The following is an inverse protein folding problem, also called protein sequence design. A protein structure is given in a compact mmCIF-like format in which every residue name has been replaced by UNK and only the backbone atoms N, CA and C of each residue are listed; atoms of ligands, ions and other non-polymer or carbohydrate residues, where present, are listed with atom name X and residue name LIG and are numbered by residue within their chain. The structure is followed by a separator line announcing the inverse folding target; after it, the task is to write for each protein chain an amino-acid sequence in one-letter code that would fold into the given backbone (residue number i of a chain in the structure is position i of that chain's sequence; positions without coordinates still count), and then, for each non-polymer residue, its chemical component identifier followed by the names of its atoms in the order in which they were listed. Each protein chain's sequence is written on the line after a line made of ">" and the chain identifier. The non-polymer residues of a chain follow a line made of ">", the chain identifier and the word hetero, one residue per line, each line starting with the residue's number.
data_IF_882992715385
#
_entry.id   IF_882992715385
#
_cell.length_a   1.000
_cell.length_b   1.000
_cell.length_c   1.000
_cell.angle_alpha   90.00
_cell.angle_beta   90.00
_cell.angle_gamma   90.00
#
_symmetry.space_group_name_H-M   'P 1'
#
loop_
_entity.id
_entity.type
_entity.pdbx_description
1 polymer ?
#
# COMPACT_ATOMS: atom_id res chain seq x y z
N UNK A 1 28.48 -10.96 -10.81
CA UNK A 1 26.45 -11.35 -10.95
C UNK A 1 25.81 -9.98 -10.76
N UNK A 2 26.88 -8.56 -11.58
CA UNK A 2 25.63 -7.47 -11.76
C UNK A 2 25.20 -7.10 -13.36
N UNK A 3 24.82 -8.01 -13.75
CA UNK A 3 23.65 -7.31 -15.10
C UNK A 3 22.81 -8.20 -15.17
N UNK A 4 21.51 -8.41 -14.25
CA UNK A 4 20.05 -8.68 -14.45
C UNK A 4 19.52 -7.23 -14.49
N UNK A 5 19.71 -6.49 -13.36
CA UNK A 5 18.73 -5.41 -13.02
C UNK A 5 19.00 -4.33 -14.03
N UNK A 6 20.49 -3.79 -14.66
CA UNK A 6 19.48 -3.06 -16.20
C UNK A 6 18.98 -3.16 -17.15
N UNK A 7 19.19 -4.32 -17.86
CA UNK A 7 18.40 -4.96 -18.42
C UNK A 7 16.38 -5.39 -17.90
N UNK A 8 16.17 -4.72 -16.78
CA UNK A 8 14.81 -4.82 -16.43
C UNK A 8 14.49 -3.28 -16.78
N UNK A 9 15.79 -2.36 -16.34
CA UNK A 9 15.50 -0.99 -16.53
C UNK A 9 15.47 -0.37 -17.63
N UNK A 10 16.19 -0.96 -19.16
CA UNK A 10 16.19 -0.66 -20.42
C UNK A 10 15.06 -0.93 -20.70
N UNK A 11 14.73 -2.41 -20.79
CA UNK A 11 13.17 -2.41 -20.70
C UNK A 11 11.56 -1.44 -20.42
N UNK A 12 12.02 -0.78 -19.56
CA UNK A 12 10.57 -0.32 -19.00
C UNK A 12 10.55 1.09 -19.77
N UNK A 13 12.24 1.70 -19.58
CA UNK A 13 12.02 3.00 -20.38
C UNK A 13 11.68 3.10 -21.98
N UNK A 14 11.67 1.67 -22.38
CA UNK A 14 11.92 1.76 -23.73
C UNK A 14 10.05 1.77 -24.35
N UNK A 15 9.11 1.59 -22.86
CA UNK A 15 7.60 1.76 -23.24
C UNK A 15 7.36 3.17 -23.22
N UNK A 16 8.59 4.21 -22.44
CA UNK A 16 8.30 5.58 -22.23
C UNK A 16 8.45 6.27 -23.47
N UNK A 17 9.40 6.28 -23.62
CA UNK A 17 10.18 6.55 -25.26
C UNK A 17 9.65 6.55 -26.39
N UNK A 18 8.14 5.56 -26.34
CA UNK A 18 8.14 5.36 -27.83
C UNK A 18 6.92 6.17 -28.23
N UNK A 19 6.90 7.38 -28.06
CA UNK A 19 5.57 8.52 -28.29
C UNK A 19 5.80 9.28 -29.68
N UNK A 20 6.11 8.76 -30.25
CA UNK A 20 6.13 9.67 -31.85
C UNK A 20 5.00 8.77 -32.89
N UNK A 21 4.37 8.03 -32.60
CA UNK A 21 3.35 7.48 -33.21
C UNK A 21 2.21 6.78 -33.07
N UNK A 22 1.38 7.48 -33.63
CA UNK A 22 -0.13 7.27 -33.40
C UNK A 22 -0.71 5.88 -33.63
N UNK A 23 0.25 4.97 -31.85
CA UNK A 23 -0.36 3.22 -32.39
C UNK A 23 -1.15 3.52 -30.93
N UNK A 24 -2.79 3.49 -31.06
CA UNK A 24 -3.39 2.94 -29.56
C UNK A 24 -2.93 2.02 -29.16
N UNK A 25 -2.30 2.21 -27.95
CA UNK A 25 -2.03 1.00 -26.98
C UNK A 25 -2.73 0.01 -26.50
N UNK A 26 -2.28 -0.81 -26.54
CA UNK A 26 -3.33 -1.64 -26.22
C UNK A 26 -3.92 -1.73 -25.12
N UNK A 27 -5.48 -1.79 -24.92
CA UNK A 27 -6.16 -2.01 -23.54
C UNK A 27 -5.11 -2.92 -22.56
N UNK A 28 -5.23 -3.96 -23.15
CA UNK A 28 -4.62 -4.63 -22.37
C UNK A 28 -3.40 -4.57 -21.57
N UNK A 29 -2.20 -3.41 -22.22
CA UNK A 29 -1.32 -3.34 -21.32
C UNK A 29 -1.03 -2.03 -20.47
N UNK A 30 -2.30 -1.17 -20.57
CA UNK A 30 -3.00 -0.32 -19.51
C UNK A 30 -3.14 -0.92 -18.32
N UNK A 31 -4.30 -2.03 -18.17
CA UNK A 31 -4.77 -2.48 -17.46
C UNK A 31 -3.58 -3.56 -16.39
N UNK A 32 -2.55 -4.23 -17.31
CA UNK A 32 -1.52 -4.43 -16.82
C UNK A 32 -0.61 -3.75 -15.79
N UNK A 33 -0.48 -2.58 -16.28
CA UNK A 33 0.15 -1.39 -15.76
C UNK A 33 -0.26 -0.72 -14.16
N UNK A 34 -1.47 -0.67 -14.75
CA UNK A 34 -2.39 -0.32 -13.54
C UNK A 34 -2.53 -1.70 -12.41
N UNK A 35 -2.50 -2.81 -12.86
CA UNK A 35 -2.56 -4.24 -11.60
C UNK A 35 -0.85 -3.97 -10.90
N UNK A 36 0.06 -3.62 -11.91
CA UNK A 36 0.98 -3.66 -10.98
C UNK A 36 1.07 -2.40 -10.02
N UNK A 37 0.94 -1.54 -10.57
CA UNK A 37 0.72 -0.59 -9.60
C UNK A 37 0.09 -0.69 -7.79
N UNK A 38 -1.52 -0.74 -8.16
CA UNK A 38 -2.32 -1.16 -7.37
C UNK A 38 -1.79 -2.26 -6.25
N UNK A 39 -1.26 -3.72 -7.08
CA UNK A 39 -0.39 -4.35 -5.99
C UNK A 39 0.94 -4.26 -5.41
N UNK A 40 1.23 -3.46 -5.76
CA UNK A 40 2.34 -2.57 -4.99
C UNK A 40 2.00 -1.49 -4.05
N UNK A 41 0.90 -0.80 -4.32
CA UNK A 41 0.80 0.15 -3.27
C UNK A 41 0.14 -0.96 -1.57
N UNK A 42 -0.80 -1.41 -2.46
CA UNK A 42 -1.67 -2.81 -1.39
C UNK A 42 -0.40 -3.25 -0.89
N UNK A 43 0.65 -3.54 -1.39
CA UNK A 43 1.43 -4.85 -0.77
C UNK A 43 2.07 -3.25 0.55
N UNK A 44 2.89 -2.49 -0.06
CA UNK A 44 3.65 -1.70 0.67
C UNK A 44 2.56 -0.59 1.64
N UNK A 45 1.61 -0.15 1.45
CA UNK A 45 0.44 -0.43 2.94
C UNK A 45 0.20 -1.05 3.84
N UNK A 46 0.35 -2.67 3.29
CA UNK A 46 -0.28 -3.63 4.12
C UNK A 46 1.16 -3.58 5.41
N UNK A 47 2.20 -3.68 4.68
CA UNK A 47 3.54 -4.31 5.47
C UNK A 47 4.06 -3.08 6.04
N UNK A 48 3.62 -1.57 6.04
CA UNK A 48 4.03 -0.61 6.82
C UNK A 48 2.59 -0.87 8.32
N UNK A 49 1.18 -0.63 7.57
CA UNK A 49 0.36 -1.01 8.85
C UNK A 49 1.01 -2.10 9.82
N UNK A 50 1.45 -3.20 9.28
CA UNK A 50 1.86 -4.83 10.08
C UNK A 50 2.99 -4.13 10.66
N UNK A 51 4.54 -3.39 10.17
CA UNK A 51 5.03 -2.70 11.35
C UNK A 51 4.71 -1.74 12.10
N UNK A 52 3.30 -1.00 11.75
CA UNK A 52 3.21 -0.12 12.61
C UNK A 52 2.52 -0.99 14.19
N UNK A 53 1.53 -1.76 13.73
CA UNK A 53 0.88 -2.36 15.18
C UNK A 53 2.13 -2.84 16.17
N UNK A 54 3.10 -3.89 14.98
CA UNK A 54 4.02 -4.34 15.81
C UNK A 54 4.66 -3.28 16.79
N UNK A 55 5.19 -2.19 16.21
CA UNK A 55 6.45 -1.10 16.72
C UNK A 55 5.52 -0.56 17.83
N UNK A 56 4.28 -0.79 17.79
CA UNK A 56 3.90 -0.06 19.49
C UNK A 56 3.75 -0.90 20.53
N UNK A 57 3.72 -2.09 20.57
CA UNK A 57 3.81 -3.05 21.75
C UNK A 57 5.64 -3.28 22.07
N UNK A 58 6.07 -3.02 21.25
CA UNK A 58 7.98 -2.93 21.16
C UNK A 58 8.27 -1.73 22.12
N UNK A 59 7.23 -0.78 21.47
CA UNK A 59 7.73 0.45 22.83
C UNK A 59 7.48 0.62 23.43
N UNK A 60 6.16 0.07 23.91
CA UNK A 60 5.89 -0.07 25.31
C UNK A 60 6.43 -1.03 26.50
N UNK A 61 6.80 -1.97 25.96
CA UNK A 61 8.37 -2.95 26.65
C UNK A 61 9.42 -2.13 26.63
N UNK A 62 9.86 -1.09 25.73
CA UNK A 62 11.21 -0.72 26.23
C UNK A 62 10.91 0.65 26.88
N UNK A 63 9.74 1.22 27.13
CA UNK A 63 9.98 2.31 27.75
C UNK A 63 9.20 1.90 29.41
N UNK A 64 8.36 0.66 29.57
CA UNK A 64 8.33 -0.16 30.68
C UNK A 64 10.02 -0.62 31.25
N UNK A 65 10.62 -1.42 30.37
CA UNK A 65 11.93 -1.39 30.59
C UNK A 65 12.64 -0.56 30.79
N UNK A 66 12.95 0.95 31.19
CA UNK A 66 13.73 1.77 31.05
C UNK A 66 12.87 3.07 32.29
N UNK A 67 11.67 3.21 32.77
CA UNK A 67 11.68 3.91 33.70
C UNK A 67 10.90 2.83 34.86
N UNK A 68 11.33 1.47 34.73
CA UNK A 68 10.56 0.80 35.63
C UNK A 68 9.09 0.64 35.90
N UNK A 69 8.43 -0.14 35.98
CA UNK A 69 7.01 -0.68 36.38
C UNK A 69 6.74 -2.57 36.52
N UNK A 70 5.34 -2.38 36.69
CA UNK A 70 5.19 -3.93 36.53
C UNK A 70 4.64 -4.21 35.32
N UNK A 71 4.58 -5.11 34.75
CA UNK A 71 3.96 -5.95 33.49
C UNK A 71 2.36 -5.83 33.81
N UNK A 72 1.68 -5.15 32.41
CA UNK A 72 0.10 -5.58 32.95
C UNK A 72 -0.06 -5.52 31.00
N UNK A 73 -1.35 -6.07 31.16
CA UNK A 73 -1.76 -6.17 29.63
C UNK A 73 -1.46 -5.31 28.86
N UNK A 74 -2.00 -3.43 29.08
CA UNK A 74 -1.90 -2.75 28.36
C UNK A 74 -0.30 -2.73 27.90
N UNK A 75 0.61 -3.14 27.93
CA UNK A 75 1.77 -3.18 27.46
C UNK A 75 1.60 -3.92 26.08
N UNK A 76 1.19 -5.30 26.59
CA UNK A 76 0.65 -5.72 24.87
C UNK A 76 -0.80 -5.37 24.04
N UNK A 77 -1.50 -4.87 24.42
CA UNK A 77 -2.58 -3.89 23.56
C UNK A 77 -1.74 -3.21 22.31
N UNK A 78 -2.10 -3.82 20.96
CA UNK A 78 -1.62 -3.03 19.64
C UNK A 78 -2.49 -1.97 19.77
N UNK A 79 -2.31 -0.87 18.40
CA UNK A 79 -2.36 0.46 18.13
C UNK A 79 -4.08 0.20 17.48
N UNK A 80 -4.16 -0.61 17.25
CA UNK A 80 -5.05 -0.87 16.28
C UNK A 80 -5.75 -2.29 17.32
N UNK A 81 -7.02 -2.54 17.47
CA UNK A 81 -7.78 -3.84 17.60
C UNK A 81 -7.60 -4.62 17.54
N UNK A 82 -7.78 -6.09 17.13
CA UNK A 82 -7.09 -6.87 16.11
C UNK A 82 -8.03 -6.66 14.88
N UNK A 83 -9.58 -6.89 15.56
CA UNK A 83 -10.89 -7.37 14.69
C UNK A 83 -10.50 -5.77 13.01
N UNK A 84 -10.60 -4.83 14.01
CA UNK A 84 -10.52 -3.45 13.11
C UNK A 84 -8.93 -3.31 12.44
N UNK A 85 -8.36 -3.80 12.98
CA UNK A 85 -7.12 -4.39 12.07
C UNK A 85 -6.47 -5.19 10.93
N UNK A 86 -7.25 -5.96 11.68
CA UNK A 86 -7.73 -7.81 10.34
C UNK A 86 -8.11 -7.02 9.01
N UNK A 87 -9.36 -6.06 9.40
CA UNK A 87 -10.50 -5.87 8.09
C UNK A 87 -8.99 -4.86 7.13
N UNK A 88 -8.66 -4.09 7.89
CA UNK A 88 -7.87 -3.15 7.09
C UNK A 88 -6.75 -4.57 6.17
N UNK A 89 -6.24 -5.39 6.97
CA UNK A 89 -5.07 -5.96 6.21
C UNK A 89 -6.10 -7.15 5.27
N UNK A 90 -7.14 -7.47 5.67
CA UNK A 90 -7.51 -8.33 4.95
C UNK A 90 -8.17 -7.45 3.45
N UNK A 91 -8.68 -6.11 3.69
CA UNK A 91 -8.98 -5.59 2.67
C UNK A 91 -7.84 -5.15 1.73
N UNK A 92 -6.54 -4.51 2.04
CA UNK A 92 -5.12 -4.44 1.54
C UNK A 92 -4.94 -5.78 0.64
N UNK A 93 -4.93 -7.19 1.09
CA UNK A 93 -4.94 -8.35 0.47
C UNK A 93 -6.05 -8.30 -0.58
N UNK A 94 -7.31 -8.04 -0.57
CA UNK A 94 -8.01 -8.41 -1.66
C UNK A 94 -7.76 -7.29 -2.37
N UNK A 95 -7.62 -6.35 -2.62
CA UNK A 95 -6.87 -5.58 -3.50
C UNK A 95 -6.22 -5.39 -4.21
N UNK A 96 -5.06 -6.43 -3.50
CA UNK A 96 -3.96 -6.90 -4.29
C UNK A 96 -4.29 -8.30 -4.57
N UNK A 97 -5.30 -9.29 -4.51
CA UNK A 97 -5.47 -10.27 -5.52
C UNK A 97 -6.57 -9.92 -6.57
N UNK A 98 -7.37 -8.87 -6.58
CA UNK A 98 -7.73 -8.04 -6.97
C UNK A 98 -7.05 -7.69 -8.60
N UNK A 99 -5.67 -6.76 -8.18
CA UNK A 99 -4.62 -6.38 -9.02
C UNK A 99 -3.71 -7.83 -9.97
N UNK A 100 -3.65 -8.77 -8.90
CA UNK A 100 -2.82 -9.68 -9.97
C UNK A 100 -3.71 -10.19 -10.16
N UNK A 101 -5.19 -10.90 -10.25
CA UNK A 101 -6.54 -11.01 -10.90
C UNK A 101 -6.54 -10.33 -12.66
N UNK A 102 -6.72 -9.02 -12.47
CA UNK A 102 -6.65 -8.41 -13.08
C UNK A 102 -5.65 -8.32 -14.19
N UNK A 103 -4.42 -8.50 -13.88
CA UNK A 103 -3.09 -8.67 -14.75
C UNK A 103 -3.09 -10.49 -15.50
N UNK A 104 -4.13 -11.30 -14.54
CA UNK A 104 -3.34 -12.65 -15.05
C UNK A 104 -4.58 -13.00 -16.25
N UNK A 105 -5.66 -12.28 -16.00
CA UNK A 105 -6.66 -11.89 -17.03
C UNK A 105 -6.22 -11.01 -18.40
N UNK A 106 -5.42 -10.27 -17.71
CA UNK A 106 -5.29 -8.96 -19.18
C UNK A 106 -4.08 -9.74 -20.06
N UNK A 107 -3.13 -10.56 -19.24
CA UNK A 107 -2.11 -11.23 -20.25
C UNK A 107 -2.12 -13.02 -20.78
N UNK A 108 -3.51 -13.30 -20.33
CA UNK A 108 -4.03 -14.78 -20.71
C UNK A 108 -4.15 -14.83 -22.11
N UNK A 109 -2.78 -15.70 -22.70
CA UNK A 109 -3.40 -16.01 -24.04
C UNK A 109 -4.30 -17.34 -24.26
N UNK A 110 -4.43 -18.06 -23.44
CA UNK A 110 -5.39 -19.19 -23.50
C UNK A 110 -7.01 -19.71 -22.81
N UNK A 111 -7.74 -19.98 -23.10
CA UNK A 111 -9.06 -20.54 -22.54
C UNK A 111 -8.87 -20.60 -21.25
N UNK A 112 -8.45 -21.82 -20.70
CA UNK A 112 -7.85 -23.03 -19.88
C UNK A 112 -7.48 -21.75 -18.40
N UNK A 113 -6.37 -20.64 -18.92
CA UNK A 113 -5.69 -19.74 -18.19
C UNK A 113 -7.22 -18.91 -17.78
N UNK A 114 -7.88 -18.50 -18.51
CA UNK A 114 -8.64 -17.44 -18.23
C UNK A 114 -9.89 -17.65 -17.63
N UNK A 115 -10.11 -18.90 -17.73
CA UNK A 115 -11.53 -19.56 -17.06
C UNK A 115 -10.89 -19.21 -15.14
N UNK A 116 -9.33 -19.76 -15.06
CA UNK A 116 -9.22 -19.28 -13.45
C UNK A 116 -8.61 -18.29 -12.79
N UNK A 117 -8.45 -17.55 -14.13
CA UNK A 117 -8.08 -15.91 -13.91
C UNK A 117 -9.43 -15.18 -13.64
N UNK A 118 -10.71 -15.50 -14.55
CA UNK A 118 -11.85 -14.97 -14.30
C UNK A 118 -12.44 -15.24 -13.10
N UNK A 119 -12.23 -16.60 -12.35
CA UNK A 119 -12.91 -17.61 -11.08
C UNK A 119 -11.81 -16.48 -9.54
N UNK A 120 -10.92 -16.31 -10.11
CA UNK A 120 -9.96 -15.70 -8.97
C UNK A 120 -10.37 -14.14 -8.75
N UNK A 121 -10.62 -13.02 -10.17
CA UNK A 121 -10.77 -12.23 -10.10
C UNK A 121 -12.46 -12.12 -9.58
N UNK A 122 -13.52 -13.02 -9.57
CA UNK A 122 -14.66 -13.03 -8.83
C UNK A 122 -14.55 -13.10 -7.52
N UNK A 123 -13.53 -13.78 -7.20
CA UNK A 123 -12.97 -14.25 -5.64
C UNK A 123 -12.56 -13.01 -4.52
N UNK A 124 -12.01 -12.06 -6.07
CA UNK A 124 -11.13 -10.82 -5.30
C UNK A 124 -12.40 -9.84 -5.25
N UNK A 125 -13.22 -9.90 -5.99
CA UNK A 125 -14.09 -8.26 -5.57
C UNK A 125 -15.30 -8.97 -4.98
N UNK A 126 -15.47 -10.30 -4.48
CA UNK A 126 -16.11 -10.69 -3.51
C UNK A 126 -15.52 -10.15 -1.94
N UNK A 127 -13.88 -10.40 -1.86
CA UNK A 127 -13.32 -10.26 -0.81
C UNK A 127 -13.32 -8.64 -0.36
N UNK A 128 -13.61 -7.62 -1.52
CA UNK A 128 -13.20 -6.68 -1.78
C UNK A 128 -14.61 -5.63 -0.80
N UNK A 129 -15.52 -6.51 -1.03
CA UNK A 129 -17.03 -6.02 -0.46
C UNK A 129 -17.21 -6.47 0.78
N UNK A 130 -16.49 -7.72 1.40
CA UNK A 130 -16.61 -8.36 2.32
C UNK A 130 -16.36 -7.21 3.87
N UNK A 131 -15.73 -6.34 3.50
CA UNK A 131 -15.61 -4.96 4.65
C UNK A 131 -15.89 -3.99 4.84
N UNK A 132 -16.31 -3.57 3.36
CA UNK A 132 -16.99 -2.28 3.24
C UNK A 132 -17.61 -1.74 4.20
N UNK A 133 -18.69 -2.02 4.93
CA UNK A 133 -19.92 -1.46 5.93
C UNK A 133 -18.49 -1.45 7.13
N UNK A 134 -17.90 -2.32 7.48
CA UNK A 134 -17.09 -2.14 8.50
C UNK A 134 -15.95 -0.57 8.51
N UNK A 135 -15.29 -0.36 6.82
CA UNK A 135 -14.32 0.03 7.09
C UNK A 135 -14.60 1.75 6.64
N UNK A 136 -16.25 1.97 6.12
CA UNK A 136 -16.14 3.45 5.54
C UNK A 136 -18.27 3.55 6.33
N UNK A 137 -18.08 2.42 7.01
CA UNK A 137 -19.77 2.79 7.94
C UNK A 137 -20.94 3.04 6.82
N UNK A 138 -20.94 2.50 5.61
CA UNK A 138 -21.89 2.80 4.32
C UNK A 138 -22.73 1.21 4.29
N UNK A 139 -23.25 0.75 3.56
CA UNK A 139 -23.87 -0.31 3.75
C UNK A 139 -23.71 -0.69 1.86
N UNK A 140 -23.21 -1.92 1.04
CA UNK A 140 -22.34 -2.06 0.36
C UNK A 140 -23.94 -2.29 -0.95
N UNK A 141 -23.30 -1.54 -2.02
CA UNK A 141 -23.74 -1.43 -3.27
C UNK A 141 -24.31 -2.63 -3.17
N UNK A 142 -26.32 -2.61 -2.99
CA UNK A 142 -26.34 -4.18 -3.66
C UNK A 142 -26.14 -4.59 -5.48
N UNK A 143 -25.92 -4.11 -6.13
CA UNK A 143 -25.71 -4.11 -7.35
C UNK A 143 -24.33 -5.55 -7.48
N UNK A 144 -23.61 -5.22 -6.69
CA UNK A 144 -22.46 -5.82 -6.65
C UNK A 144 -22.83 -7.09 -6.95
N UNK A 145 -23.30 -7.48 -5.76
CA UNK A 145 -23.22 -9.30 -4.94
C UNK A 145 -23.65 -9.88 -6.47
N UNK A 146 -25.46 -9.37 -7.12
CA UNK A 146 -25.40 -10.26 -8.40
C UNK A 146 -24.72 -10.32 -9.24
N UNK A 147 -23.90 -9.32 -9.72
CA UNK A 147 -23.54 -9.09 -10.85
C UNK A 147 -21.35 -9.54 -10.76
N UNK A 148 -20.73 -10.41 -9.93
CA UNK A 148 -19.62 -10.71 -9.62
C UNK A 148 -20.37 -12.41 -10.35
N UNK A 149 -21.50 -12.72 -9.94
CA UNK A 149 -21.61 -14.09 -10.43
C UNK A 149 -22.00 -14.24 -12.04
N UNK A 150 -22.39 -13.30 -12.39
CA UNK A 150 -22.20 -12.85 -13.73
C UNK A 150 -20.78 -13.10 -14.93
N UNK A 151 -20.22 -12.49 -14.26
CA UNK A 151 -18.27 -12.10 -14.56
C UNK A 151 -18.37 -13.23 -14.68
N UNK A 152 -18.05 -14.46 -14.59
CA UNK A 152 -17.78 -16.08 -14.16
C UNK A 152 -18.65 -16.38 -15.08
N UNK A 153 -20.36 -16.47 -15.50
CA UNK A 153 -20.60 -16.73 -16.44
C UNK A 153 -20.34 -16.74 -17.90
N UNK A 154 -20.15 -15.12 -17.85
CA UNK A 154 -19.62 -14.81 -19.45
C UNK A 154 -18.21 -15.47 -20.24
N UNK A 155 -17.51 -15.90 -19.47
CA UNK A 155 -16.64 -16.64 -19.60
C UNK A 155 -16.75 -18.13 -19.54
N UNK A 156 -17.34 -18.58 -20.11
CA UNK A 156 -17.94 -19.82 -19.89
C UNK A 156 -17.21 -20.74 -21.54
N UNK A 157 -16.16 -21.31 -22.18
CA UNK A 157 -15.97 -21.65 -23.51
C UNK A 157 -14.44 -21.64 -23.70
N UNK A 158 -14.80 -21.56 -25.02
CA UNK A 158 -13.67 -20.89 -26.04
C UNK A 158 -13.51 -19.37 -25.85
N UNK A 159 -12.89 -18.69 -24.82
CA UNK A 159 -12.93 -17.68 -24.17
C UNK A 159 -12.48 -16.79 -25.71
N UNK A 160 -13.05 -15.62 -26.42
CA UNK A 160 -12.74 -14.21 -27.04
C UNK A 160 -12.22 -13.45 -26.78
N UNK A 161 -11.13 -12.88 -27.12
CA UNK A 161 -10.79 -11.69 -26.80
C UNK A 161 -11.37 -10.96 -26.61
N UNK A 162 -12.73 -11.02 -27.04
CA UNK A 162 -14.11 -10.04 -27.16
C UNK A 162 -14.50 -10.31 -25.47
N UNK A 163 -14.23 -11.40 -25.12
CA UNK A 163 -15.28 -11.84 -24.07
C UNK A 163 -14.45 -11.44 -22.82
N UNK A 164 -12.83 -11.81 -23.21
CA UNK A 164 -11.99 -10.75 -22.21
C UNK A 164 -11.99 -9.62 -21.86
N UNK A 165 -11.67 -8.74 -22.92
CA UNK A 165 -12.24 -7.28 -22.65
C UNK A 165 -14.01 -7.04 -21.68
N UNK A 166 -14.98 -7.36 -22.38
CA UNK A 166 -15.89 -7.26 -21.37
C UNK A 166 -16.23 -7.87 -20.07
N UNK A 167 -15.24 -9.12 -19.64
CA UNK A 167 -14.82 -9.31 -18.12
C UNK A 167 -13.79 -8.59 -17.42
N UNK A 168 -13.11 -7.98 -18.02
CA UNK A 168 -12.26 -6.64 -17.36
C UNK A 168 -13.23 -5.74 -17.09
N UNK A 169 -13.93 -4.82 -18.18
CA UNK A 169 -14.44 -3.77 -17.97
C UNK A 169 -15.82 -3.85 -17.03
N UNK A 170 -15.97 -4.88 -16.82
CA UNK A 170 -17.50 -5.43 -15.43
C UNK A 170 -16.51 -5.51 -14.12
N UNK A 171 -15.38 -5.94 -14.33
CA UNK A 171 -14.48 -5.96 -13.07
C UNK A 171 -14.21 -4.80 -12.71
N UNK A 172 -14.06 -4.23 -13.18
CA UNK A 172 -13.31 -2.71 -13.28
C UNK A 172 -14.52 -1.91 -12.81
N UNK A 173 -16.30 -1.85 -13.49
CA UNK A 173 -17.14 -1.26 -13.16
C UNK A 173 -17.64 -1.06 -11.81
N UNK A 174 -17.85 -2.55 -11.38
CA UNK A 174 -17.79 -3.44 -10.04
C UNK A 174 -16.80 -2.65 -8.91
N UNK A 175 -15.51 -3.01 -8.99
CA UNK A 175 -14.62 -2.36 -8.35
C UNK A 175 -14.72 -0.82 -8.03
N UNK A 176 -15.38 -0.17 -9.52
CA UNK A 176 -15.59 1.37 -9.36
C UNK A 176 -16.74 1.57 -8.33
N UNK A 177 -17.65 0.86 -8.08
CA UNK A 177 -18.65 1.12 -7.22
C UNK A 177 -18.27 1.35 -5.66
N UNK A 178 -17.55 0.88 -5.07
CA UNK A 178 -16.55 0.62 -3.34
C UNK A 178 -15.30 0.95 -3.42
N UNK A 179 -14.69 1.31 -4.60
CA UNK A 179 -12.99 2.08 -4.59
C UNK A 179 -13.20 3.70 -3.99
N UNK A 180 -14.37 4.21 -4.33
CA UNK A 180 -14.64 5.72 -4.30
C UNK A 180 -14.60 5.80 -2.51
N UNK A 181 -15.30 5.37 -2.26
CA UNK A 181 -15.13 5.01 -0.47
C UNK A 181 -14.31 4.06 0.09
N UNK A 182 -13.62 3.48 0.11
CA UNK A 182 -12.73 2.47 0.72
C UNK A 182 -11.18 3.55 0.11
N UNK A 183 -10.91 3.36 -0.72
CA UNK A 183 -9.60 4.49 -0.97
C UNK A 183 -9.92 5.68 0.03
N UNK A 184 -10.32 6.90 0.18
CA UNK A 184 -10.17 8.20 1.40
C UNK A 184 -10.06 7.50 2.50
N UNK A 185 -10.87 5.79 3.23
CA UNK A 185 -10.91 5.55 4.09
C UNK A 185 -9.16 5.54 4.50
N UNK A 186 -8.66 4.69 3.55
CA UNK A 186 -7.00 3.99 3.65
C UNK A 186 -6.04 5.06 3.43
N UNK A 187 -6.41 6.33 2.50
CA UNK A 187 -5.71 7.17 2.40
C UNK A 187 -5.91 8.32 3.93
N UNK A 188 -7.01 8.64 4.56
CA UNK A 188 -6.97 8.95 6.07
C UNK A 188 -6.42 8.70 7.14
N UNK A 189 -6.09 6.78 6.84
CA UNK A 189 -5.66 6.28 7.85
C UNK A 189 -4.09 6.24 8.20
N UNK A 190 -3.54 5.96 6.61
CA UNK A 190 -2.33 6.14 6.34
C UNK A 190 -1.54 7.02 6.07
N UNK A 191 -1.94 8.46 6.62
CA UNK A 191 -1.56 9.66 6.20
C UNK A 191 -0.76 10.34 7.75
N UNK A 192 0.22 11.57 7.44
CA UNK A 192 0.80 11.57 8.28
C UNK A 192 0.23 12.09 9.83
N UNK A 193 -1.25 12.46 9.68
CA UNK A 193 -1.90 12.73 10.50
C UNK A 193 -3.63 11.12 10.70
N UNK A 194 -2.85 10.64 9.58
CA UNK A 194 -3.66 9.27 10.36
C UNK A 194 -3.06 8.54 11.39
N UNK A 195 -4.35 7.73 12.32
CA UNK A 195 -3.60 6.94 13.13
C UNK A 195 -2.86 6.03 13.13
N UNK A 196 -1.88 5.80 12.22
CA UNK A 196 -0.80 5.09 11.91
C UNK A 196 0.41 6.24 11.99
N UNK A 197 0.40 7.33 11.27
CA UNK A 197 1.38 8.33 11.09
C UNK A 197 1.57 8.74 12.28
N UNK A 198 0.32 9.17 13.24
CA UNK A 198 0.39 9.44 14.69
C UNK A 198 1.03 8.88 15.55
N UNK A 199 0.92 7.25 15.39
CA UNK A 199 1.70 6.58 16.65
C UNK A 199 3.07 6.38 16.31
N UNK A 200 3.44 6.33 15.15
CA UNK A 200 4.53 6.18 14.72
C UNK A 200 5.40 7.23 14.65
N UNK A 201 4.77 8.39 14.99
CA UNK A 201 5.53 9.96 14.91
C UNK A 201 5.70 10.14 16.74
N UNK A 202 4.41 9.94 17.15
CA UNK A 202 4.66 9.78 18.85
C UNK A 202 5.91 8.97 19.21
N UNK A 203 6.09 7.57 18.89
CA UNK A 203 7.11 6.61 18.86
C UNK A 203 8.43 7.27 18.55
N UNK A 204 8.95 7.63 17.69
CA UNK A 204 10.21 8.24 17.09
C UNK A 204 10.35 9.45 17.96
N UNK A 205 9.45 10.34 18.34
CA UNK A 205 9.84 11.21 19.06
C UNK A 205 9.86 10.87 20.93
N UNK A 206 9.08 10.44 21.05
CA UNK A 206 9.06 9.38 22.51
C UNK A 206 10.62 8.68 22.78
N UNK A 207 11.30 8.07 21.42
CA UNK A 207 12.48 7.55 21.99
C UNK A 207 13.35 8.27 21.75
N UNK A 208 13.53 10.00 21.10
CA UNK A 208 14.19 10.88 20.72
C UNK A 208 14.44 11.82 22.46
N UNK A 209 12.85 11.74 22.80
CA UNK A 209 12.49 12.23 23.90
C UNK A 209 13.90 11.78 25.67
N UNK A 210 13.22 10.81 25.33
CA UNK A 210 14.28 9.73 26.22
C UNK A 210 15.60 9.71 25.82
N UNK A 211 15.85 9.43 24.67
CA UNK A 211 17.49 9.53 24.60
C UNK A 211 18.29 10.37 24.71
N UNK A 212 17.45 11.81 24.90
CA UNK A 212 18.06 12.88 25.11
C UNK A 212 17.88 12.90 26.83
N UNK A 213 16.80 12.99 27.47
CA UNK A 213 16.50 13.10 28.91
C UNK A 213 17.66 11.86 29.44
N UNK A 214 18.18 10.88 29.00
CA UNK A 214 19.35 9.91 29.70
C UNK A 214 20.67 10.70 29.27
N UNK A 215 20.73 11.51 27.97
CA UNK A 215 21.80 11.89 27.75
C UNK A 215 22.53 13.14 28.90
N UNK A 216 21.40 13.67 29.53
CA UNK A 216 21.33 15.56 29.68
C UNK A 216 21.16 14.45 31.35
N UNK A 217 20.83 13.49 32.14
CA UNK A 217 20.83 13.09 33.28
C UNK A 217 22.37 12.59 33.95
N UNK A 218 22.59 11.49 32.61
CA UNK A 218 24.37 11.04 32.67
C UNK A 218 25.37 12.14 33.05
N UNK A 219 24.87 13.45 31.97
CA UNK A 219 25.59 14.60 31.48
C UNK A 219 26.11 15.14 32.94
N UNK A 220 24.57 15.54 33.70
CA UNK A 220 24.81 16.01 34.69
C UNK A 220 25.09 15.37 35.91
N UNK A 221 25.38 14.12 35.68
CA UNK A 221 25.94 13.31 37.00
C UNK A 221 27.22 12.83 36.71
N UNK A 222 27.64 13.32 35.54
CA UNK A 222 29.34 13.39 35.41
C UNK A 222 29.94 11.81 35.17
N UNK A 223 28.78 11.35 34.82
CA UNK A 223 29.04 9.83 34.20
C UNK A 223 29.79 9.96 32.75
N UNK A 224 29.43 11.02 32.21
CA UNK A 224 29.91 11.17 31.10
C UNK A 224 31.30 12.26 30.79
N UNK A 225 31.89 12.51 31.81
CA UNK A 225 32.65 13.79 31.44
C UNK A 225 33.93 13.86 31.42
N UNK A 226 34.69 12.33 31.79
CA UNK A 226 35.86 12.08 31.10
C UNK A 226 35.89 10.80 29.95
N UNK A 227 34.57 10.38 29.37
CA UNK A 227 34.62 9.86 28.81
C UNK A 227 33.87 10.03 26.94
N UNK A 228 34.95 10.73 26.20
CA UNK A 228 34.70 11.19 24.78
C UNK A 228 34.24 10.32 23.72
N UNK A 229 34.24 9.04 23.95
CA UNK A 229 33.85 7.81 22.82
C UNK A 229 32.32 7.86 23.09
N UNK A 230 32.03 7.63 24.60
CA UNK A 230 31.01 7.41 25.29
C UNK A 230 29.63 8.69 24.91
N UNK A 231 30.25 9.79 24.85
CA UNK A 231 29.37 10.99 24.47
C UNK A 231 29.62 10.79 23.22
N UNK A 232 30.03 10.56 22.35
CA UNK A 232 29.91 10.72 21.13
C UNK A 232 29.05 9.01 20.24
N UNK A 233 29.02 8.26 20.77
CA UNK A 233 27.92 7.20 20.97
C UNK A 233 26.70 7.55 20.92
N UNK A 234 26.41 8.25 22.13
CA UNK A 234 24.86 8.39 22.66
C UNK A 234 24.54 10.05 21.79
N UNK A 235 25.18 10.95 21.41
CA UNK A 235 25.06 11.98 20.74
C UNK A 235 24.15 10.89 19.23
N UNK A 236 25.44 10.41 18.59
CA UNK A 236 25.49 9.72 17.63
C UNK A 236 23.58 8.78 17.38
N UNK A 237 23.74 8.12 18.45
CA UNK A 237 22.20 7.38 18.87
C UNK A 237 21.47 8.48 18.61
N UNK A 238 21.31 9.60 19.69
CA UNK A 238 20.49 10.66 19.09
C UNK A 238 20.22 11.53 18.17
N UNK A 239 21.21 11.48 17.22
CA UNK A 239 20.85 11.83 15.98
C UNK A 239 20.53 10.88 15.00
N UNK A 240 20.45 10.12 15.15
CA UNK A 240 20.01 8.53 14.67
C UNK A 240 18.47 8.52 14.64
N UNK A 241 17.81 8.61 16.00
CA UNK A 241 16.52 8.66 16.21
C UNK A 241 15.85 10.00 15.88
N UNK A 242 16.46 10.92 15.82
CA UNK A 242 15.97 12.60 15.00
C UNK A 242 16.00 11.82 13.21
N UNK A 243 16.45 11.45 12.79
CA UNK A 243 16.70 11.12 11.01
C UNK A 243 15.56 10.46 11.06
N UNK A 244 15.36 9.26 11.59
CA UNK A 244 14.27 8.19 11.77
C UNK A 244 13.09 8.74 12.08
N UNK A 245 13.15 9.53 13.04
CA UNK A 245 11.42 10.61 13.16
C UNK A 245 10.77 11.09 11.70
N UNK A 246 12.08 12.25 11.08
CA UNK A 246 11.79 12.95 10.27
C UNK A 246 11.29 11.66 9.03
N UNK A 247 12.32 10.50 8.69
CA UNK A 247 12.13 9.57 7.53
C UNK A 247 10.57 8.87 7.74
N UNK A 248 10.40 8.66 8.83
CA UNK A 248 8.87 8.44 9.14
C UNK A 248 7.77 9.26 9.35
N UNK A 249 7.82 10.80 9.28
CA UNK A 249 7.41 11.11 8.49
C UNK A 249 7.11 11.30 6.89
N UNK A 250 8.15 11.35 6.09
CA UNK A 250 7.90 11.19 5.04
C UNK A 250 7.30 9.99 4.25
N UNK A 251 7.85 8.81 5.59
CA UNK A 251 6.91 7.53 4.82
C UNK A 251 5.71 7.74 4.87
N UNK A 252 4.90 8.22 5.34
CA UNK A 252 3.60 8.08 5.64
C UNK A 252 2.99 9.52 4.56
N UNK A 253 3.67 10.37 4.27
CA UNK A 253 3.43 11.08 3.73
C UNK A 253 3.02 10.91 1.62
N UNK A 254 4.49 9.88 1.83
CA UNK A 254 4.31 8.74 0.55
C UNK A 254 3.23 8.04 0.32
N UNK A 255 3.26 7.30 1.29
CA UNK A 255 2.13 6.76 1.60
C UNK A 255 0.73 7.18 1.27
N UNK A 256 0.27 8.39 1.86
CA UNK A 256 -0.64 8.67 1.30
C UNK A 256 -0.93 9.13 0.03
N UNK A 257 0.39 10.26 -0.51
CA UNK A 257 0.28 10.34 -2.15
C UNK A 257 -0.08 9.35 -2.69
N UNK A 258 0.57 8.00 -2.67
CA UNK A 258 0.74 6.81 -2.94
C UNK A 258 -0.75 6.15 -3.66
N UNK A 259 -2.02 6.39 -2.11
CA UNK A 259 -3.31 5.85 -2.21
C UNK A 259 -3.83 7.02 -2.89
N UNK A 260 -3.81 8.20 -2.85
CA UNK A 260 -4.38 9.23 -3.96
C UNK A 260 -4.00 8.99 -5.36
N UNK A 261 -2.86 8.65 -5.36
CA UNK A 261 -2.58 8.62 -7.39
C UNK A 261 -3.47 7.13 -7.69
N UNK A 262 -3.68 6.22 -6.32
CA UNK A 262 -4.12 4.58 -6.92
C UNK A 262 -6.30 5.67 -7.01
N UNK A 263 -6.24 6.42 -6.62
CA UNK A 263 -7.74 7.13 -6.48
C UNK A 263 -7.76 7.56 -7.73
N UNK A 264 -6.91 8.15 -8.53
CA UNK A 264 -7.01 8.81 -9.72
C UNK A 264 -6.93 7.58 -10.48
N UNK A 265 -5.67 6.89 -10.90
CA UNK A 265 -5.33 5.62 -11.59
C UNK A 265 -6.74 4.71 -11.38
N UNK A 266 -7.47 4.57 -10.57
CA UNK A 266 -8.77 3.80 -10.23
C UNK A 266 -9.89 4.35 -11.33
N UNK A 267 -9.82 5.28 -11.30
CA UNK A 267 -10.90 6.61 -11.62
C UNK A 267 -10.58 6.50 -13.11
N UNK A 268 -9.37 6.35 -13.78
CA UNK A 268 -8.70 6.74 -14.96
C UNK A 268 -9.07 5.52 -15.49
N UNK A 269 -8.88 4.21 -14.81
CA UNK A 269 -9.09 2.86 -15.18
C UNK A 269 -10.16 2.59 -15.94
N UNK A 270 -11.57 3.34 -14.60
CA UNK A 270 -13.11 3.36 -15.05
C UNK A 270 -13.10 3.91 -16.07
N UNK A 271 -12.50 5.17 -16.46
CA UNK A 271 -13.30 6.05 -17.68
C UNK A 271 -12.77 5.62 -18.82
N UNK A 272 -11.64 4.66 -18.92
CA UNK A 272 -10.77 4.15 -20.01
C UNK A 272 -11.87 3.13 -20.43
N UNK A 273 -12.00 1.89 -19.72
CA UNK A 273 -12.71 0.78 -19.92
C UNK A 273 -14.59 0.98 -20.15
N UNK A 274 -14.78 2.26 -20.08
CA UNK A 274 -16.03 2.51 -20.42
C UNK A 274 -16.35 3.61 -21.18
N UNK A 275 -15.02 4.18 -21.62
CA UNK A 275 -15.38 4.92 -23.56
C UNK A 275 -15.22 6.09 -23.06
N UNK A 276 -15.20 6.76 -22.08
CA UNK A 276 -15.24 8.36 -21.34
C UNK A 276 -13.71 8.80 -20.88
N UNK A 277 -12.63 8.40 -21.29
CA UNK A 277 -11.42 8.70 -20.31
C UNK A 277 -10.31 8.82 -21.57
N UNK A 278 -9.55 9.54 -21.36
CA UNK A 278 -8.26 9.69 -22.24
C UNK A 278 -7.09 8.67 -21.87
N UNK A 279 -6.74 7.57 -22.94
CA UNK A 279 -5.72 7.11 -22.07
C UNK A 279 -4.73 7.19 -21.80
N UNK A 280 -3.91 8.28 -21.96
CA UNK A 280 -3.03 9.09 -21.85
C UNK A 280 -3.19 9.41 -20.11
N UNK A 281 -4.09 10.03 -19.33
CA UNK A 281 -4.61 10.41 -18.41
C UNK A 281 -4.29 9.09 -16.94
N UNK A 282 -4.57 7.77 -17.83
CA UNK A 282 -4.20 6.43 -17.01
C UNK A 282 -2.64 6.36 -16.41
N UNK A 283 -1.97 6.50 -18.20
CA UNK A 283 -0.78 5.76 -17.92
C UNK A 283 0.11 7.29 -16.68
N UNK A 284 -0.25 8.33 -17.13
CA UNK A 284 0.56 9.43 -16.08
C UNK A 284 0.13 9.30 -14.68
N UNK A 285 -1.55 8.55 -14.31
CA UNK A 285 -1.79 8.90 -12.96
C UNK A 285 -1.12 6.94 -12.21
N UNK A 286 -1.26 6.09 -13.45
CA UNK A 286 -0.37 4.94 -12.87
C UNK A 286 1.39 5.12 -12.64
N UNK A 287 2.27 5.63 -13.67
CA UNK A 287 3.30 6.32 -13.38
C UNK A 287 3.39 6.67 -12.39
N UNK A 288 2.57 7.94 -11.94
CA UNK A 288 2.91 8.49 -9.94
C UNK A 288 2.72 7.24 -8.89
N UNK A 289 1.78 6.55 -9.03
CA UNK A 289 1.39 5.42 -8.15
C UNK A 289 2.43 4.93 -8.16
N UNK A 290 3.44 4.02 -9.14
CA UNK A 290 4.20 3.19 -8.84
C UNK A 290 5.67 3.72 -8.58
N UNK A 291 6.14 5.42 -8.64
CA UNK A 291 6.54 6.15 -8.52
C UNK A 291 6.75 6.29 -6.81
N UNK A 292 5.69 6.41 -6.10
CA UNK A 292 5.12 6.82 -4.85
C UNK A 292 5.36 5.75 -4.13
N UNK A 293 4.90 4.55 -4.45
CA UNK A 293 5.11 3.09 -4.06
C UNK A 293 6.59 2.58 -3.98
N UNK A 294 7.34 2.83 -4.98
CA UNK A 294 9.06 2.31 -4.67
C UNK A 294 9.30 3.37 -3.80
N UNK A 295 9.43 4.46 -3.82
CA UNK A 295 9.85 6.05 -2.68
C UNK A 295 9.53 5.18 -1.37
N UNK A 296 8.23 4.60 -0.72
CA UNK A 296 7.83 4.86 0.29
C UNK A 296 8.47 3.23 0.96
N UNK A 297 8.49 2.18 -0.11
CA UNK A 297 9.18 0.90 -0.54
C UNK A 297 10.88 1.15 0.23
N UNK A 298 11.55 2.04 -0.44
CA UNK A 298 12.88 2.25 -0.06
C UNK A 298 13.22 3.02 1.20
N UNK A 299 12.43 4.03 1.52
CA UNK A 299 12.21 4.46 2.70
C UNK A 299 11.85 3.61 4.10
N UNK A 300 11.11 2.22 3.47
CA UNK A 300 10.79 1.62 4.59
C UNK A 300 12.05 0.28 4.44
N UNK A 301 12.45 0.40 3.64
CA UNK A 301 13.75 -0.39 3.38
C UNK A 301 15.38 0.32 4.40
N UNK A 302 15.14 1.61 4.48
CA UNK A 302 16.38 2.44 4.78
C UNK A 302 15.71 2.37 7.12
N UNK A 303 14.26 2.68 7.02
CA UNK A 303 14.24 2.87 8.64
C UNK A 303 14.32 1.00 9.49
N UNK A 304 14.70 -0.18 8.30
CA UNK A 304 15.24 -1.50 8.71
C UNK A 304 16.25 -1.86 8.95
N UNK A 305 17.27 -0.76 8.08
CA UNK A 305 18.63 -0.69 7.95
C UNK A 305 19.27 0.16 9.43
#
# INVERSE_FOLDING_TARGET
>A
MRKSSCLLLALLIAVIAGVAGCQSIPADSQVSTFANATSMVATVARDTLSASNAAVVTRKLRERAELGGGVDDALFTPLVADDAYAARIEFLDALERYATALEELASADRSKTMNKAVAKLAGALDALGKHYESLTGKKEPAVRRGAIKEIVTVIGGEVTDAQRREGIRRAVALQHEVMPDLLPVLRDEVGPAGIFGIAHRNQAEGEKATLMSRYNTDHQQERLSKKPDVRLKRLNRIREAWDRAATVETLYERLQEAVEHLTIAERALYDATTGAGNPDHLFEAVGRVADQARAVSRIRKQLKE
#
